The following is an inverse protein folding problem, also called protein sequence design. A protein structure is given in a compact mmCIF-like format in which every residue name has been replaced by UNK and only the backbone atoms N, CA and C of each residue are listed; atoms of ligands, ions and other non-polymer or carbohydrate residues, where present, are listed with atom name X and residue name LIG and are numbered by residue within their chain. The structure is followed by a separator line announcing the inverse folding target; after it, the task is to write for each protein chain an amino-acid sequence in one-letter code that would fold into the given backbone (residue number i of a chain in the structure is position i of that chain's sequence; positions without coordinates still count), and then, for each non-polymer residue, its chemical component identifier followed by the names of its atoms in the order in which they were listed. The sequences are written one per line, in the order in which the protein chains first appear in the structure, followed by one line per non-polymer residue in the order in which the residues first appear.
data_IF_324356917580
#
_entry.id   IF_324356917580
#
_cell.length_a   1.000
_cell.length_b   1.000
_cell.length_c   1.000
_cell.angle_alpha   90.00
_cell.angle_beta   90.00
_cell.angle_gamma   90.00
#
_symmetry.space_group_name_H-M   'P 1'
#
loop_
_entity.id
_entity.type
_entity.pdbx_description
1 polymer ?
#
# COMPACT_ATOMS: atom_id res chain seq x y z
N UNK A 1 -13.30 -8.01 3.78
CA UNK A 1 -11.84 -8.09 4.14
C UNK A 1 -11.47 -8.16 2.90
N UNK A 2 -9.80 -8.18 2.88
CA UNK A 2 -9.12 -7.84 2.27
C UNK A 2 -8.18 -8.60 2.05
N UNK A 3 -7.96 -9.25 0.93
CA UNK A 3 -6.57 -10.07 1.36
C UNK A 3 -5.49 -9.77 -0.17
N UNK A 4 -4.35 -9.91 0.14
CA UNK A 4 -3.13 -9.52 -1.06
C UNK A 4 -2.32 -11.06 -1.24
N UNK A 5 -2.01 -11.43 -1.86
CA UNK A 5 -1.36 -12.55 -3.25
C UNK A 5 -0.32 -12.27 -4.13
N UNK A 6 0.45 -13.42 -3.92
CA UNK A 6 1.41 -13.23 -5.33
C UNK A 6 2.08 -14.33 -5.41
N UNK A 7 2.91 -14.38 -6.55
CA UNK A 7 3.95 -15.94 -6.57
C UNK A 7 4.77 -15.30 -5.69
N UNK A 8 5.10 -16.31 -4.86
CA UNK A 8 6.48 -16.54 -3.89
C UNK A 8 6.18 -15.60 -2.35
N UNK A 9 4.63 -14.72 -2.40
CA UNK A 9 4.63 -14.14 -0.86
C UNK A 9 3.49 -15.10 -0.73
N UNK A 10 3.45 -15.52 0.75
CA UNK A 10 2.10 -15.91 1.61
C UNK A 10 1.00 -14.83 1.45
N UNK A 11 -0.14 -15.22 0.96
CA UNK A 11 -1.46 -14.90 1.00
C UNK A 11 -1.46 -13.70 2.54
N UNK A 12 -1.70 -12.26 2.67
CA UNK A 12 -1.58 -11.43 3.97
C UNK A 12 -3.40 -10.99 3.82
N UNK A 13 -3.85 -11.27 5.12
CA UNK A 13 -5.05 -10.73 5.31
C UNK A 13 -4.39 -9.62 5.70
N UNK A 14 -5.28 -8.47 5.22
CA UNK A 14 -4.83 -6.96 5.20
C UNK A 14 -6.23 -6.33 6.07
N UNK A 15 -6.12 -5.28 6.85
CA UNK A 15 -7.55 -4.37 7.50
C UNK A 15 -7.30 -3.46 6.54
N UNK A 16 -6.10 -2.78 6.40
CA UNK A 16 -6.17 -1.49 5.55
C UNK A 16 -4.99 -1.45 4.16
N UNK A 17 -5.13 -0.84 2.90
CA UNK A 17 -3.94 -1.12 1.58
C UNK A 17 -4.07 0.19 1.33
N UNK A 18 -2.92 0.21 1.03
CA UNK A 18 -2.96 1.51 -0.17
C UNK A 18 -1.55 0.67 -1.05
N UNK A 19 -2.70 0.81 -2.78
CA UNK A 19 -2.32 -0.47 -3.63
C UNK A 19 -1.65 1.47 -4.64
N UNK A 20 -0.35 1.01 -4.61
CA UNK A 20 0.52 1.94 -5.60
C UNK A 20 1.15 1.44 -6.63
N UNK A 21 0.60 1.48 -8.04
CA UNK A 21 1.10 1.01 -9.15
C UNK A 21 2.61 2.01 -9.79
N UNK A 22 3.27 1.91 -9.97
CA UNK A 22 4.70 2.24 -10.50
C UNK A 22 4.12 3.10 -11.17
N UNK A 23 3.26 3.96 -12.18
CA UNK A 23 2.43 4.82 -13.00
C UNK A 23 2.24 5.74 -11.80
N UNK A 24 2.09 5.70 -10.17
CA UNK A 24 1.65 6.47 -9.70
C UNK A 24 2.89 8.12 -9.18
N UNK A 25 4.24 7.19 -9.94
CA UNK A 25 5.31 7.81 -10.00
C UNK A 25 5.17 9.73 -10.64
N UNK A 26 4.25 8.83 -11.72
CA UNK A 26 4.16 10.18 -12.81
C UNK A 26 3.03 11.12 -12.36
N UNK A 27 2.01 9.90 -11.74
CA UNK A 27 0.69 10.43 -11.83
C UNK A 27 0.03 9.83 -10.34
N UNK A 28 -0.16 10.75 -9.51
CA UNK A 28 -0.77 10.08 -7.87
C UNK A 28 -2.44 10.00 -8.07
N UNK A 29 -3.02 9.87 -9.42
CA UNK A 29 -4.28 9.42 -9.21
C UNK A 29 -4.59 8.15 -9.57
N UNK A 30 -3.86 7.16 -9.56
CA UNK A 30 -3.66 5.74 -9.72
C UNK A 30 -3.85 4.87 -8.20
N UNK A 31 -3.24 5.93 -7.34
CA UNK A 31 -3.19 5.17 -6.16
C UNK A 31 -4.55 4.99 -5.25
N UNK A 32 -4.82 4.01 -4.90
CA UNK A 32 -5.75 3.64 -3.99
C UNK A 32 -6.06 3.20 -3.25
N UNK A 33 -6.96 3.04 -2.24
CA UNK A 33 -7.02 2.91 -0.60
C UNK A 33 -8.37 1.68 -0.78
N UNK A 34 -7.85 1.56 0.19
CA UNK A 34 -8.75 0.05 0.74
C UNK A 34 -9.01 -0.30 1.82
N UNK A 35 -10.18 -0.59 2.71
CA UNK A 35 -9.95 -0.38 4.34
C UNK A 35 -11.34 -1.26 4.84
N UNK A 36 -11.05 -2.26 5.79
CA UNK A 36 -12.19 -3.33 6.22
C UNK A 36 -12.65 -1.86 7.46
N UNK A 37 -11.91 -0.98 8.13
CA UNK A 37 -12.95 0.02 9.07
C UNK A 37 -13.75 0.82 8.52
N UNK A 38 -14.93 1.66 9.20
CA UNK A 38 -15.99 2.80 9.38
C UNK A 38 -14.91 3.54 8.60
N UNK A 39 -15.83 4.67 7.51
CA UNK A 39 -14.77 5.24 6.95
C UNK A 39 -14.90 6.84 7.33
N UNK A 40 -15.08 7.08 8.13
CA UNK A 40 -14.99 8.25 8.96
C UNK A 40 -13.95 8.61 9.41
N UNK A 41 -12.47 7.47 9.57
CA UNK A 41 -11.18 7.96 9.93
C UNK A 41 -10.48 7.52 8.83
N UNK A 42 -10.69 7.00 7.58
CA UNK A 42 -10.10 6.04 6.83
C UNK A 42 -8.81 7.46 6.15
N UNK A 43 -9.08 8.51 5.94
CA UNK A 43 -7.67 9.18 5.84
C UNK A 43 -7.06 9.45 6.42
N UNK A 44 -6.92 9.57 7.98
CA UNK A 44 -5.88 9.89 8.86
C UNK A 44 -5.13 8.81 8.94
N UNK A 45 -6.03 7.40 8.72
CA UNK A 45 -5.58 5.85 8.94
C UNK A 45 -4.26 6.09 7.76
N UNK A 46 -4.83 5.98 6.83
CA UNK A 46 -3.92 6.15 5.76
C UNK A 46 -2.29 7.35 5.45
N UNK A 47 -3.39 8.24 5.90
CA UNK A 47 -2.12 9.35 6.29
C UNK A 47 -0.99 8.27 7.42
N UNK A 48 -1.48 8.27 8.36
CA UNK A 48 -0.10 7.58 9.21
C UNK A 48 0.21 6.13 8.86
N UNK A 49 -0.33 5.38 8.07
CA UNK A 49 0.28 4.12 7.16
C UNK A 49 1.22 4.33 6.49
N UNK A 50 1.08 5.62 5.54
CA UNK A 50 2.02 6.23 4.85
C UNK A 50 3.13 6.71 4.99
N UNK A 51 2.96 7.22 6.08
CA UNK A 51 4.29 7.93 6.66
C UNK A 51 5.16 7.15 7.65
N UNK A 52 3.54 6.03 8.09
CA UNK A 52 4.95 5.17 9.33
C UNK A 52 5.66 4.08 8.29
N UNK A 53 5.34 3.90 7.08
CA UNK A 53 5.64 2.83 5.84
C UNK A 53 7.09 4.01 5.52
N UNK A 54 7.02 4.88 5.09
CA UNK A 54 7.97 5.77 4.33
C UNK A 54 9.39 5.83 5.89
N UNK A 55 8.97 6.12 7.12
CA UNK A 55 9.82 6.43 7.64
C UNK A 55 10.62 4.79 8.48
N UNK A 56 9.98 3.94 8.57
CA UNK A 56 10.42 2.35 9.22
C UNK A 56 11.32 1.90 7.70
N UNK A 57 10.52 2.10 6.63
CA UNK A 57 11.39 1.60 5.75
C UNK A 57 13.05 2.35 5.57
N UNK A 58 12.97 3.96 5.67
CA UNK A 58 14.36 4.42 6.02
C UNK A 58 14.94 4.40 6.81
N UNK A 59 14.55 3.91 8.12
CA UNK A 59 15.18 3.63 9.26
C UNK A 59 15.70 2.14 9.19
N UNK A 60 15.41 1.56 8.00
CA UNK A 60 15.36 -0.13 8.14
C UNK A 60 14.65 -1.57 9.22
N UNK A 61 13.72 -0.18 9.55
CA UNK A 61 13.06 -1.15 10.69
C UNK A 61 12.05 -1.81 9.97
N UNK A 62 11.70 -1.61 8.98
CA UNK A 62 10.57 -2.23 7.61
C UNK A 62 11.18 -2.90 6.47
N UNK A 63 11.08 -4.11 6.05
CA UNK A 63 11.70 -4.57 4.87
C UNK A 63 10.58 -4.65 3.87
N UNK A 64 10.41 -4.38 2.80
CA UNK A 64 9.84 -4.90 1.45
C UNK A 64 9.99 -6.70 1.26
N UNK A 65 8.85 -7.65 1.03
CA UNK A 65 8.90 -8.95 0.53
C UNK A 65 8.44 -8.58 -0.81
N UNK A 66 9.57 -9.17 -1.81
CA UNK A 66 9.83 -8.94 -2.87
C UNK A 66 9.44 -9.84 -3.80
N UNK A 67 8.71 -9.59 -4.97
CA UNK A 67 8.11 -10.47 -6.02
C UNK A 67 8.32 -10.40 -7.18
N UNK A 68 7.87 -11.21 -8.51
CA UNK A 68 8.35 -11.17 -9.86
C UNK A 68 7.32 -10.95 -10.97
N UNK A 69 6.41 -11.82 -9.89
CA UNK A 69 5.21 -11.62 -10.68
C UNK A 69 3.69 -10.59 -10.26
N UNK A 70 2.49 -10.27 -10.47
CA UNK A 70 1.72 -9.18 -10.57
C UNK A 70 0.85 -10.06 -8.85
N UNK A 71 0.71 -8.78 -7.99
CA UNK A 71 0.20 -9.19 -6.78
C UNK A 71 -1.60 -8.78 -7.27
N UNK A 72 -2.21 -9.97 -6.44
CA UNK A 72 -3.31 -9.97 -6.37
C UNK A 72 -4.85 -9.89 -5.44
N UNK A 73 -4.85 -8.61 -5.43
CA UNK A 73 -5.84 -7.68 -4.76
C UNK A 73 -7.15 -8.38 -4.66
N UNK A 74 -7.83 -9.12 -3.42
CA UNK A 74 -8.80 -9.43 -3.28
C UNK A 74 -10.00 -8.26 -2.23
N UNK A 75 -11.13 -7.72 -2.51
CA UNK A 75 -12.08 -6.83 -1.81
C UNK A 75 -13.27 -7.53 -2.30
N UNK A 76 -14.37 -7.55 -0.91
CA UNK A 76 -15.21 -8.15 -0.83
C UNK A 76 -15.90 -9.00 -2.34
N UNK A 77 -16.06 -8.39 -3.94
CA UNK A 77 -16.54 -9.43 -4.90
C UNK A 77 -15.59 -8.68 -5.78
N UNK A 78 -14.42 -7.82 -6.02
CA UNK A 78 -13.40 -7.52 -6.95
C UNK A 78 -12.48 -8.04 -6.48
N UNK A 79 -11.83 -8.10 -7.48
CA UNK A 79 -10.25 -8.57 -7.75
C UNK A 79 -9.34 -7.01 -8.49
N UNK A 80 -8.37 -7.07 -8.07
CA UNK A 80 -7.88 -6.28 -8.54
C UNK A 80 -6.34 -7.12 -8.48
N UNK A 81 -5.51 -6.57 -9.77
CA UNK A 81 -4.05 -6.53 -9.86
C UNK A 81 -3.42 -5.88 -10.37
N UNK A 82 -2.84 -5.65 -9.49
CA UNK A 82 -1.06 -4.57 -9.58
C UNK A 82 0.22 -5.66 -10.51
N UNK A 83 0.14 -5.27 -11.78
CA UNK A 83 1.28 -5.57 -12.27
C UNK A 83 2.50 -4.89 -11.85
N UNK A 84 2.85 -4.07 -11.73
CA UNK A 84 3.96 -3.73 -11.00
C UNK A 84 3.92 -2.45 -10.42
N UNK A 85 4.16 -2.48 -9.41
CA UNK A 85 4.58 -1.77 -7.82
C UNK A 85 4.55 -2.07 -6.48
N UNK A 86 3.72 -1.43 -5.71
CA UNK A 86 3.85 -1.58 -4.21
C UNK A 86 2.20 -1.35 -3.33
N UNK A 87 2.26 -2.36 -2.77
CA UNK A 87 1.67 -2.66 -1.96
C UNK A 87 2.04 -1.97 -0.59
N UNK A 88 1.46 -1.40 0.41
CA UNK A 88 1.50 -1.13 1.81
C UNK A 88 0.66 -1.50 2.19
N UNK A 89 0.43 -2.12 3.35
CA UNK A 89 -0.71 -2.60 3.94
C UNK A 89 -0.37 -2.71 5.43
N UNK A 90 -1.51 -2.86 6.83
CA UNK A 90 -1.91 -3.63 8.02
C UNK A 90 -2.29 -4.56 8.10
N UNK A 91 -1.80 -5.70 8.28
CA UNK A 91 -2.56 -6.73 8.31
C UNK A 91 -3.15 -6.82 9.32
N UNK A 92 -4.46 -7.78 9.81
CA UNK A 92 -4.97 -8.26 10.54
C UNK A 92 -4.77 -8.55 12.45
N UNK A 93 -3.03 -8.42 11.87
CA UNK A 93 -2.35 -8.71 13.75
C UNK A 93 -1.83 -7.18 14.05
N UNK A 94 -2.26 -5.71 12.96
CA UNK A 94 -1.54 -4.51 13.02
C UNK A 94 -0.22 -4.72 12.72
N UNK A 95 0.16 -5.41 12.08
CA UNK A 95 1.07 -5.66 11.87
C UNK A 95 1.79 -4.50 10.15
N UNK A 96 2.77 -3.82 10.22
CA UNK A 96 3.35 -3.21 8.78
C UNK A 96 3.52 -4.01 7.96
N UNK A 97 3.26 -4.05 6.75
CA UNK A 97 3.60 -5.20 5.51
C UNK A 97 3.81 -4.21 4.31
N UNK A 98 5.24 -4.24 3.47
CA UNK A 98 5.45 -3.58 1.95
C UNK A 98 5.38 -4.87 1.13
N UNK A 99 4.57 -4.98 0.13
CA UNK A 99 4.45 -6.12 -0.46
C UNK A 99 5.23 -5.19 -2.18
N UNK A 100 6.30 -5.30 -3.00
CA UNK A 100 6.90 -4.82 -3.88
C UNK A 100 7.25 -5.75 -4.71
N UNK A 101 7.12 -5.28 -6.46
CA UNK A 101 7.68 -5.78 -7.26
C UNK A 101 9.02 -5.53 -7.19
N UNK A 102 9.94 -6.67 -7.99
CA UNK A 102 11.76 -6.63 -7.93
C UNK A 102 12.06 -5.37 -9.11
N UNK A 103 13.30 -4.89 -8.75
CA UNK A 103 13.74 -3.68 -9.30
C UNK A 103 12.76 -2.00 -9.30
N UNK A 104 11.57 -2.24 -8.87
CA UNK A 104 10.97 -1.01 -8.52
C UNK A 104 11.70 -0.03 -7.82
N UNK A 105 11.78 1.43 -7.94
CA UNK A 105 12.36 2.43 -7.09
C UNK A 105 11.23 2.76 -5.45
N UNK A 106 11.46 1.80 -4.81
CA UNK A 106 10.97 1.47 -4.02
C UNK A 106 10.78 2.93 -2.78
N UNK A 107 11.86 3.24 -2.61
CA UNK A 107 11.69 4.72 -1.80
C UNK A 107 11.27 5.43 -2.22
N UNK A 108 11.37 6.12 -3.84
CA UNK A 108 10.39 6.86 -5.15
C UNK A 108 8.78 6.70 -4.67
N UNK A 109 8.51 5.13 -4.99
CA UNK A 109 7.16 4.99 -4.53
C UNK A 109 6.37 5.27 -3.17
N UNK A 110 7.08 5.19 -2.07
CA UNK A 110 6.74 5.35 -0.54
C UNK A 110 7.04 7.11 -0.23
N UNK A 111 7.60 7.36 -0.80
CA UNK A 111 7.36 9.23 -0.85
C UNK A 111 6.15 9.60 -1.93
N UNK A 112 5.85 9.18 -2.81
CA UNK A 112 4.57 9.41 -3.54
C UNK A 112 3.62 8.84 -2.17
N UNK A 113 3.74 7.78 -1.94
CA UNK A 113 2.29 7.02 -1.03
C UNK A 113 2.40 8.09 -0.23
N UNK A 114 3.31 8.61 0.69
CA UNK A 114 3.52 9.78 2.09
C UNK A 114 2.91 10.89 0.94
N UNK A 115 3.25 11.70 -0.05
CA UNK A 115 2.79 12.87 -0.46
C UNK A 115 1.66 13.06 -0.86
N UNK A 116 1.13 11.46 -0.97
CA UNK A 116 -0.79 11.58 -1.56
C UNK A 116 -1.30 11.00 -0.66
N UNK A 117 -1.04 10.42 0.73
CA UNK A 117 -1.95 10.47 1.92
C UNK A 117 -1.82 12.05 2.60
N UNK A 118 -0.66 12.57 2.67
CA UNK A 118 -0.72 13.96 2.83
C UNK A 118 -1.67 15.02 2.38
N UNK A 119 -2.01 15.18 1.30
CA UNK A 119 -2.37 15.88 0.32
C UNK A 119 -3.91 15.80 0.64
N UNK A 120 -3.94 14.42 0.90
CA UNK A 120 -5.68 14.04 1.27
C UNK A 120 -6.28 14.36 2.26
N UNK A 121 -4.99 13.99 3.34
CA UNK A 121 -5.78 15.02 4.42
C UNK A 121 -5.95 16.37 4.39
N UNK A 122 -4.53 16.88 3.51
CA UNK A 122 -4.79 18.32 3.91
C UNK A 122 -5.40 19.13 3.27
N UNK A 123 -6.48 18.09 1.55
CA UNK A 123 -7.54 18.91 0.99
C UNK A 123 -8.86 18.78 1.43
N UNK A 124 -8.77 17.75 2.06
CA UNK A 124 -9.91 17.40 2.80
C UNK A 124 -10.85 16.64 1.52
N UNK A 125 -10.16 16.00 0.43
CA UNK A 125 -10.88 15.77 -0.86
C UNK A 125 -11.64 14.06 -0.52
#
# INVERSE_FOLDING_TARGET
MITVSGQEIATVECQSVIIVPEMALREAGYIKTLTTAEAANAKHEFFALGQMALFQYQDEELKAELCVSPLIIHHEREEEHLERGLIVCRDQKGQLRLLAHKEINLTKLLEATNRFCTRWVRLDI
#
